data_IF_636905168951
#
_entry.id   IF_636905168951
#
_cell.length_a   1.000
_cell.length_b   1.000
_cell.length_c   1.000
_cell.angle_alpha   90.00
_cell.angle_beta   90.00
_cell.angle_gamma   90.00
#
_symmetry.space_group_name_H-M   'P 1'
#
loop_
_entity.id
_entity.type
_entity.pdbx_description
1 polymer ?
#
# COMPACT_ATOMS: atom_id res chain seq x y z
N UNK A 1 -8.08 -6.07 -21.79
CA UNK A 1 -8.67 -5.14 -21.96
C UNK A 1 -9.43 -5.04 -20.93
N UNK A 2 -9.61 -4.03 -20.33
CA UNK A 2 -10.21 -3.15 -19.65
C UNK A 2 -11.86 -3.70 -19.27
N UNK A 3 -12.39 -4.00 -18.47
CA UNK A 3 -13.84 -4.38 -18.51
C UNK A 3 -14.42 -3.32 -17.93
N UNK A 4 -14.38 -1.98 -17.40
CA UNK A 4 -14.73 -0.76 -16.93
C UNK A 4 -14.36 0.36 -17.69
N UNK A 5 -13.59 0.04 -18.89
CA UNK A 5 -13.43 0.98 -19.89
C UNK A 5 -14.34 0.99 -20.74
N UNK A 6 -15.66 1.80 -20.77
CA UNK A 6 -16.66 1.83 -21.24
C UNK A 6 -16.11 3.64 -22.27
N UNK A 7 -16.41 3.56 -23.35
CA UNK A 7 -16.38 4.93 -24.47
C UNK A 7 -16.82 5.66 -23.76
N UNK A 8 -16.74 6.90 -23.41
CA UNK A 8 -17.19 8.50 -23.08
C UNK A 8 -18.69 8.43 -23.83
N UNK A 9 -19.33 8.90 -23.11
CA UNK A 9 -21.20 9.23 -23.76
C UNK A 9 -20.79 10.29 -24.60
N UNK A 10 -20.82 10.11 -25.60
CA UNK A 10 -21.07 11.74 -26.49
C UNK A 10 -22.41 11.38 -26.88
N UNK A 11 -23.01 13.09 -26.96
CA UNK A 11 -24.43 13.28 -27.31
C UNK A 11 -23.95 13.79 -28.93
N UNK A 12 -24.04 12.64 -30.00
CA UNK A 12 -24.07 12.97 -31.43
C UNK A 12 -25.40 13.16 -31.80
N UNK A 13 -25.64 14.01 -32.73
CA UNK A 13 -27.25 13.85 -33.53
C UNK A 13 -26.79 13.25 -34.72
N UNK A 14 -27.68 13.33 -35.59
CA UNK A 14 -27.64 12.34 -36.56
C UNK A 14 -26.80 12.40 -37.73
N UNK A 15 -26.91 13.68 -37.86
CA UNK A 15 -25.63 14.31 -38.80
C UNK A 15 -23.99 14.12 -38.28
N UNK A 16 -24.08 13.86 -37.48
CA UNK A 16 -22.49 13.91 -36.32
C UNK A 16 -22.64 11.95 -36.74
N UNK A 17 -23.26 11.27 -36.59
CA UNK A 17 -23.26 10.13 -36.36
C UNK A 17 -22.80 9.97 -37.81
N UNK A 18 -23.69 10.40 -38.92
CA UNK A 18 -23.17 10.32 -40.57
C UNK A 18 -22.01 10.63 -40.95
N UNK A 19 -21.96 11.68 -40.23
CA UNK A 19 -19.88 12.13 -40.91
C UNK A 19 -18.55 11.32 -40.19
N UNK A 20 -19.21 10.71 -39.01
CA UNK A 20 -18.38 9.92 -37.70
C UNK A 20 -18.24 8.68 -38.81
N UNK A 21 -19.48 8.20 -39.37
CA UNK A 21 -19.56 6.56 -39.65
C UNK A 21 -19.17 6.89 -40.97
N UNK A 22 -19.12 7.86 -42.21
CA UNK A 22 -18.69 8.12 -43.35
C UNK A 22 -17.07 8.41 -43.24
N UNK A 23 -16.36 9.29 -42.65
CA UNK A 23 -15.27 9.53 -42.17
C UNK A 23 -14.55 7.94 -41.52
N UNK A 24 -14.84 7.13 -40.57
CA UNK A 24 -14.42 5.80 -40.53
C UNK A 24 -14.45 4.63 -41.16
N UNK A 25 -15.28 4.75 -42.48
CA UNK A 25 -15.68 3.99 -43.32
C UNK A 25 -14.66 4.32 -44.58
N UNK A 26 -14.20 5.68 -44.29
CA UNK A 26 -13.29 6.33 -45.58
C UNK A 26 -11.79 5.92 -45.19
N UNK A 27 -11.76 5.35 -43.73
CA UNK A 27 -10.23 5.02 -43.65
C UNK A 27 -9.88 3.87 -44.23
N UNK A 28 -9.98 3.54 -45.59
CA UNK A 28 -9.97 2.32 -46.27
C UNK A 28 -8.44 2.39 -47.02
N UNK A 29 -7.40 2.26 -45.50
CA UNK A 29 -6.26 2.17 -46.06
C UNK A 29 -5.30 1.04 -45.04
N UNK A 30 -4.23 0.57 -45.98
CA UNK A 30 -2.89 -0.07 -45.18
C UNK A 30 -2.82 0.72 -43.88
N UNK A 31 -2.96 0.51 -42.29
CA UNK A 31 -2.83 0.89 -40.93
C UNK A 31 -1.29 1.83 -41.81
N UNK A 32 -1.14 3.14 -41.60
CA UNK A 32 0.84 3.97 -41.47
C UNK A 32 1.16 3.18 -40.81
N UNK A 33 1.50 1.89 -40.74
CA UNK A 33 2.00 1.22 -39.47
C UNK A 33 3.42 1.73 -39.15
N UNK A 34 3.84 2.78 -40.08
CA UNK A 34 5.07 3.36 -39.59
C UNK A 34 5.45 4.26 -38.72
N UNK A 35 4.49 4.86 -38.06
CA UNK A 35 4.56 6.03 -36.98
C UNK A 35 4.69 5.50 -35.49
N UNK A 36 3.65 4.73 -35.30
CA UNK A 36 4.16 3.80 -34.59
C UNK A 36 4.94 2.62 -33.96
N UNK A 37 5.45 2.12 -35.26
CA UNK A 37 6.49 0.97 -35.25
C UNK A 37 7.38 1.41 -34.23
N UNK A 38 8.53 2.73 -34.14
CA UNK A 38 9.32 3.40 -33.36
C UNK A 38 8.55 4.71 -32.16
N UNK A 39 7.49 4.44 -31.62
CA UNK A 39 7.52 5.02 -30.09
C UNK A 39 8.01 3.86 -29.13
N UNK A 40 9.80 4.32 -29.04
CA UNK A 40 10.30 3.65 -28.14
C UNK A 40 10.49 4.97 -27.44
N UNK A 41 8.99 4.62 -26.03
CA UNK A 41 9.53 5.07 -25.17
C UNK A 41 10.51 4.96 -24.30
N UNK A 42 11.86 5.65 -23.92
CA UNK A 42 12.74 5.09 -23.03
C UNK A 42 12.26 4.93 -21.94
N UNK A 43 12.41 3.35 -21.55
CA UNK A 43 12.18 2.72 -20.48
C UNK A 43 12.95 3.33 -19.46
N UNK A 44 13.03 4.37 -18.99
CA UNK A 44 13.69 4.79 -17.80
C UNK A 44 14.37 3.23 -16.97
N UNK A 45 15.97 3.16 -17.47
CA UNK A 45 16.31 1.61 -16.48
C UNK A 45 15.98 1.65 -15.15
N UNK A 46 15.74 0.76 -14.69
CA UNK A 46 15.19 0.09 -13.54
C UNK A 46 16.01 0.59 -12.36
N UNK A 47 16.04 1.73 -11.45
CA UNK A 47 17.05 2.05 -10.75
C UNK A 47 17.19 1.29 -9.79
N UNK A 48 15.97 0.38 -9.01
CA UNK A 48 16.08 -0.76 -8.35
C UNK A 48 16.79 -2.17 -9.00
N UNK A 49 17.59 -2.58 -8.21
CA UNK A 49 18.80 -3.71 -9.19
C UNK A 49 18.50 -4.41 -7.98
N UNK A 50 17.42 -5.74 -7.52
CA UNK A 50 17.60 -6.37 -6.84
C UNK A 50 18.84 -7.49 -7.06
N UNK A 51 19.62 -7.67 -5.57
CA UNK A 51 20.98 -8.56 -6.10
C UNK A 51 20.78 -9.98 -5.09
N UNK A 52 21.71 -10.80 -5.58
CA UNK A 52 21.60 -12.46 -4.77
C UNK A 52 20.51 -12.83 -4.41
N UNK A 53 20.35 -13.53 -3.18
CA UNK A 53 19.23 -14.09 -3.05
C UNK A 53 18.19 -13.61 -3.30
N UNK A 54 17.97 -12.63 -2.91
CA UNK A 54 16.99 -11.59 -2.54
C UNK A 54 15.93 -10.90 -4.07
N UNK A 55 17.36 -11.41 -5.26
CA UNK A 55 16.90 -11.24 -6.52
C UNK A 55 15.89 -12.32 -7.24
N UNK A 56 16.85 -13.21 -6.67
CA UNK A 56 16.22 -15.00 -6.52
C UNK A 56 14.76 -15.27 -6.34
N UNK A 57 14.48 -14.51 -5.05
CA UNK A 57 13.05 -14.74 -4.60
C UNK A 57 12.01 -14.01 -4.80
N UNK A 58 12.71 -12.42 -5.49
CA UNK A 58 11.96 -11.52 -6.18
C UNK A 58 11.31 -11.91 -7.81
N UNK A 59 12.36 -12.27 -7.96
CA UNK A 59 12.07 -13.30 -9.38
C UNK A 59 10.97 -14.51 -9.41
N UNK A 60 11.33 -15.07 -8.44
CA UNK A 60 10.24 -16.39 -8.48
C UNK A 60 8.89 -16.30 -8.00
N UNK A 61 9.16 -14.84 -7.32
CA UNK A 61 7.70 -15.17 -6.66
C UNK A 61 6.80 -13.42 -7.18
N UNK A 62 7.81 -13.14 -8.65
CA UNK A 62 7.47 -12.47 -9.71
C UNK A 62 6.82 -11.18 -8.88
N UNK A 63 7.43 -10.44 -7.67
CA UNK A 63 6.93 -9.43 -7.02
C UNK A 63 6.81 -8.09 -7.55
N UNK A 64 7.80 -7.70 -8.80
CA UNK A 64 7.80 -6.78 -9.66
C UNK A 64 6.76 -6.75 -10.45
N UNK A 65 5.46 -7.75 -10.68
CA UNK A 65 4.39 -7.98 -11.13
C UNK A 65 3.21 -6.82 -11.04
N UNK A 66 3.28 -6.84 -10.05
CA UNK A 66 2.01 -6.45 -9.12
C UNK A 66 2.64 -5.07 -8.22
N UNK A 67 3.96 -5.03 -7.66
CA UNK A 67 4.15 -3.73 -6.91
C UNK A 67 5.30 -3.31 -7.13
N UNK A 68 5.66 -1.79 -7.15
CA UNK A 68 6.54 -1.04 -7.22
C UNK A 68 7.78 -0.79 -6.07
N UNK A 69 8.87 -0.97 -6.64
CA UNK A 69 9.94 -0.89 -6.18
C UNK A 69 11.05 0.26 -7.03
N UNK A 70 11.33 1.41 -5.63
CA UNK A 70 11.63 2.74 -6.05
C UNK A 70 11.25 2.83 -7.57
N UNK A 71 10.57 3.21 -7.92
CA UNK A 71 10.13 3.79 -9.07
C UNK A 71 10.08 2.49 -10.49
N UNK A 72 10.49 1.23 -9.94
CA UNK A 72 9.99 -0.19 -10.80
C UNK A 72 9.17 -1.01 -10.58
N UNK A 73 8.90 -1.75 -11.60
CA UNK A 73 7.42 -2.98 -10.99
C UNK A 73 5.92 -2.39 -11.51
N UNK A 74 5.34 -3.52 -11.21
CA UNK A 74 4.16 -3.28 -11.60
C UNK A 74 2.92 -1.95 -10.21
N UNK A 75 2.13 -1.48 -10.92
CA UNK A 75 1.39 -0.45 -9.67
C UNK A 75 0.05 -0.96 -9.68
N UNK A 76 -0.09 -2.55 -9.99
CA UNK A 76 -1.14 -2.82 -9.78
C UNK A 76 -1.74 -3.32 -7.86
N UNK A 77 -0.67 -3.53 -7.40
CA UNK A 77 -0.86 -3.41 -5.85
C UNK A 77 0.26 -2.17 -5.52
N UNK A 78 0.37 -1.83 -4.27
CA UNK A 78 0.92 -1.04 -3.60
C UNK A 78 2.42 -0.85 -4.01
N UNK A 79 2.87 0.34 -4.09
CA UNK A 79 4.52 0.50 -4.09
C UNK A 79 5.42 -0.07 -2.40
N UNK A 80 6.14 -0.54 -2.49
CA UNK A 80 6.89 -1.01 -1.34
C UNK A 80 8.32 -0.42 -1.22
N UNK A 81 8.36 0.43 -1.90
CA UNK A 81 9.72 1.04 -1.66
C UNK A 81 10.63 1.47 -0.12
N UNK A 82 9.61 1.77 0.54
CA UNK A 82 10.07 1.84 1.88
C UNK A 82 9.18 0.93 2.96
N UNK A 83 8.80 -0.21 2.31
CA UNK A 83 8.45 -1.02 3.37
C UNK A 83 9.51 -1.53 4.70
N UNK A 84 10.41 -1.27 4.37
CA UNK A 84 11.61 -2.00 5.57
C UNK A 84 11.27 -0.97 6.40
N UNK A 85 11.22 0.40 5.99
CA UNK A 85 10.55 1.39 7.33
C UNK A 85 9.48 1.57 7.98
N UNK A 86 8.05 0.51 6.83
CA UNK A 86 7.08 0.75 7.35
C UNK A 86 6.59 0.07 8.35
N UNK A 87 6.91 -1.28 7.83
CA UNK A 87 6.20 -2.63 8.33
C UNK A 87 7.08 -3.31 9.38
N UNK A 88 6.52 -4.12 10.21
CA UNK A 88 7.15 -5.05 11.44
C UNK A 88 8.08 -6.10 10.70
N UNK A 89 8.81 -6.44 10.99
CA UNK A 89 9.38 -7.86 9.93
C UNK A 89 8.92 -8.84 10.76
N UNK A 90 8.08 -9.34 11.73
CA UNK A 90 7.69 -10.52 12.25
C UNK A 90 6.32 -10.59 11.44
N UNK A 91 5.37 -9.35 11.36
CA UNK A 91 4.64 -9.53 10.64
C UNK A 91 4.78 -9.35 8.54
N UNK A 92 5.74 -8.91 8.40
CA UNK A 92 5.83 -9.32 7.17
C UNK A 92 6.32 -11.01 6.56
N UNK A 93 6.97 -11.51 7.79
CA UNK A 93 7.42 -12.66 7.58
C UNK A 93 5.53 -13.38 7.66
N UNK A 94 4.90 -13.27 8.81
CA UNK A 94 3.89 -14.08 8.48
C UNK A 94 3.06 -13.32 7.68
N UNK A 95 2.97 -12.24 6.63
CA UNK A 95 1.94 -12.04 6.17
C UNK A 95 2.45 -12.44 4.56
N UNK A 96 3.84 -12.72 3.98
CA UNK A 96 4.25 -13.41 2.98
C UNK A 96 4.22 -15.07 3.09
N UNK A 97 3.83 -15.20 3.76
CA UNK A 97 3.54 -16.62 4.30
C UNK A 97 2.20 -16.65 3.77
N UNK A 98 1.06 -16.15 4.77
CA UNK A 98 -0.43 -16.31 4.48
C UNK A 98 -1.02 -14.89 4.16
N UNK A 99 -1.17 -14.25 3.09
CA UNK A 99 -1.47 -13.27 2.77
C UNK A 99 -2.96 -12.51 3.32
N UNK A 100 -3.13 -12.36 4.67
CA UNK A 100 -4.59 -11.93 5.14
C UNK A 100 -5.32 -10.52 4.29
N UNK A 101 -6.70 -10.90 4.08
CA UNK A 101 -7.15 -9.48 3.68
C UNK A 101 -7.18 -8.15 4.60
N UNK A 102 -6.04 -7.54 4.89
CA UNK A 102 -5.98 -5.94 5.35
C UNK A 102 -6.74 -4.97 5.13
N UNK A 103 -7.57 -5.06 3.90
CA UNK A 103 -8.74 -4.13 3.79
C UNK A 103 -9.52 -5.03 2.76
N UNK A 104 -10.66 -5.75 3.95
CA UNK A 104 -12.21 -5.98 3.19
C UNK A 104 -12.69 -5.54 1.83
N UNK A 105 -13.15 -4.39 1.75
CA UNK A 105 -12.89 -3.80 1.04
C UNK A 105 -12.28 -3.71 -0.71
N UNK A 106 -10.90 -4.29 -0.69
CA UNK A 106 -10.33 -4.49 -1.41
C UNK A 106 -10.63 -5.54 -2.26
N UNK A 107 -11.08 -5.50 -3.88
CA UNK A 107 -10.78 -6.94 -4.57
C UNK A 107 -9.67 -7.41 -4.97
N UNK A 108 -8.47 -6.64 -5.40
CA UNK A 108 -7.14 -7.22 -5.35
C UNK A 108 -6.41 -8.11 -4.31
N UNK A 109 -6.27 -8.66 -4.03
CA UNK A 109 -5.00 -9.31 -3.19
C UNK A 109 -4.20 -9.42 -3.05
N UNK A 110 -3.26 -9.79 -2.47
CA UNK A 110 -2.02 -10.92 -2.32
C UNK A 110 -2.23 -12.07 -2.61
N UNK A 111 -1.70 -13.18 -3.77
CA UNK A 111 -2.04 -14.55 -4.15
C UNK A 111 -1.13 -15.11 -2.91
N UNK A 112 -1.81 -16.14 -2.34
CA UNK A 112 -1.11 -16.92 -1.75
C UNK A 112 0.28 -18.06 -2.36
N UNK A 113 1.06 -17.64 -2.57
CA UNK A 113 2.56 -17.89 -2.98
C UNK A 113 2.86 -19.44 -2.61
N UNK A 114 2.62 -19.45 -1.02
CA UNK A 114 3.12 -20.49 -0.75
C UNK A 114 4.25 -20.50 -0.16
N UNK A 115 4.82 -19.39 0.04
CA UNK A 115 6.56 -19.23 0.76
C UNK A 115 6.85 -20.16 1.30
N UNK A 116 8.00 -20.84 1.42
CA UNK A 116 8.69 -21.49 2.91
C UNK A 116 8.70 -20.24 4.07
N UNK A 117 8.85 -20.63 5.23
CA UNK A 117 9.42 -19.94 6.35
C UNK A 117 11.09 -18.89 6.32
N UNK A 118 11.60 -19.62 5.47
CA UNK A 118 13.36 -19.64 5.04
C UNK A 118 13.16 -17.90 4.07
N UNK A 119 12.14 -18.56 2.88
CA UNK A 119 12.18 -18.03 1.94
C UNK A 119 11.08 -15.94 2.16
N UNK A 120 10.33 -16.64 3.01
CA UNK A 120 9.83 -15.45 4.16
C UNK A 120 10.65 -14.40 4.82
N UNK A 121 11.57 -15.01 5.15
CA UNK A 121 12.51 -14.80 6.19
C UNK A 121 13.48 -13.49 5.66
N UNK A 122 14.23 -14.17 4.57
CA UNK A 122 15.12 -13.78 3.95
C UNK A 122 14.29 -12.40 2.98
N UNK A 123 13.11 -12.36 2.31
CA UNK A 123 12.48 -11.23 1.93
C UNK A 123 12.36 -10.48 2.79
N UNK A 124 11.86 -10.62 4.15
CA UNK A 124 11.69 -9.67 4.84
C UNK A 124 12.76 -8.85 5.68
N UNK A 125 13.67 -9.85 5.75
CA UNK A 125 15.14 -8.82 5.80
C UNK A 125 15.68 -8.09 5.05
N UNK A 126 15.63 -8.38 3.68
CA UNK A 126 16.18 -8.04 2.74
C UNK A 126 15.23 -6.72 2.46
N UNK A 127 13.68 -6.86 2.65
CA UNK A 127 12.88 -5.52 2.54
C UNK A 127 13.30 -4.49 3.59
N UNK A 128 13.30 -5.12 5.02
CA UNK A 128 13.61 -4.39 5.92
C UNK A 128 15.34 -3.45 5.83
N UNK A 129 15.96 -4.39 5.08
CA UNK A 129 17.45 -3.34 5.01
C UNK A 129 17.89 -2.44 3.80
N UNK A 130 17.02 -2.93 2.85
CA UNK A 130 16.86 -2.06 0.95
C UNK A 130 16.07 -1.15 1.21
N UNK A 131 14.36 -0.93 1.70
CA UNK A 131 13.55 -0.87 0.86
C UNK A 131 13.33 0.53 2.18
N UNK A 132 13.75 1.52 2.82
CA UNK A 132 13.87 2.21 3.61
C UNK A 132 13.71 3.62 2.88
N UNK A 133 12.58 4.37 3.85
CA UNK A 133 12.37 6.02 3.52
C UNK A 133 13.85 6.70 4.22
N UNK A 134 14.81 7.27 3.84
CA UNK A 134 15.41 8.69 4.48
C UNK A 134 15.21 9.14 5.24
N UNK A 135 14.02 9.71 5.53
CA UNK A 135 13.63 10.59 6.46
C UNK A 135 13.07 10.25 7.51
N UNK A 136 13.45 8.81 8.01
CA UNK A 136 12.39 7.70 8.72
C UNK A 136 13.54 6.95 9.58
N UNK A 137 13.98 7.24 11.00
CA UNK A 137 14.90 6.73 11.67
C UNK A 137 14.11 5.60 12.50
N UNK A 138 14.53 4.20 12.46
CA UNK A 138 13.67 3.16 13.38
C UNK A 138 14.21 3.33 15.16
N UNK A 139 15.25 4.32 15.15
CA UNK A 139 15.87 4.46 16.43
C UNK A 139 15.51 5.44 17.48
N UNK A 140 14.74 6.34 16.38
CA UNK A 140 13.69 7.89 16.35
C UNK A 140 12.94 7.62 17.67
N UNK A 141 12.46 6.62 17.91
CA UNK A 141 11.30 5.99 18.64
C UNK A 141 11.76 4.47 19.27
N UNK A 142 11.55 5.11 20.82
CA UNK A 142 11.66 3.65 21.50
C UNK A 142 9.96 3.16 22.42
N UNK A 143 9.87 1.95 21.83
CA UNK A 143 8.30 1.88 22.22
C UNK A 143 8.25 1.60 23.78
N UNK A 144 9.16 0.99 24.33
CA UNK A 144 10.04 0.61 25.64
C UNK A 144 9.27 2.22 26.40
N UNK A 145 9.36 3.12 26.21
CA UNK A 145 8.99 4.31 26.98
C UNK A 145 7.79 4.59 27.04
N UNK A 146 6.77 3.94 26.28
CA UNK A 146 5.43 4.41 26.06
C UNK A 146 4.43 3.70 26.93
N UNK A 147 3.85 4.68 28.08
CA UNK A 147 3.20 4.69 29.14
C UNK A 147 1.64 4.14 28.84
N UNK A 148 0.55 3.66 29.79
CA UNK A 148 -0.20 3.40 29.23
C UNK A 148 -0.90 5.35 29.41
N UNK A 149 -0.45 6.02 30.49
CA UNK A 149 -1.07 7.60 30.53
C UNK A 149 -0.56 8.03 29.38
N UNK A 150 0.56 7.93 28.85
CA UNK A 150 0.90 8.57 27.51
C UNK A 150 -0.21 7.83 25.98
N UNK A 151 -0.52 6.82 26.43
CA UNK A 151 -2.01 5.68 25.14
C UNK A 151 -3.07 6.33 25.45
N UNK A 152 -3.33 6.98 26.53
CA UNK A 152 -4.39 7.41 27.37
C UNK A 152 -5.05 9.09 26.40
N UNK A 153 -3.56 9.41 26.92
CA UNK A 153 -3.57 10.90 26.34
C UNK A 153 -3.11 10.80 24.63
N UNK A 154 -3.13 10.41 23.88
CA UNK A 154 -3.16 10.05 22.94
C UNK A 154 -4.37 9.67 22.08
N UNK A 155 -4.87 9.27 23.08
CA UNK A 155 -6.95 8.23 22.61
C UNK A 155 -7.35 9.82 22.58
N UNK A 156 -7.35 10.63 23.66
CA UNK A 156 -7.64 12.23 23.82
C UNK A 156 -7.55 13.08 22.53
N UNK A 157 -6.15 13.02 22.22
CA UNK A 157 -6.01 13.76 20.74
C UNK A 157 -6.33 13.12 19.92
N UNK A 158 -6.53 12.05 19.52
CA UNK A 158 -6.94 11.36 18.42
C UNK A 158 -8.81 11.91 18.28
N UNK A 159 -9.32 11.19 19.53
CA UNK A 159 -11.16 11.63 19.56
C UNK A 159 -11.28 13.18 19.44
N UNK A 160 -10.49 14.20 20.66
CA UNK A 160 -10.76 15.19 20.97
C UNK A 160 -10.47 16.32 20.08
N UNK A 161 -9.05 16.51 20.36
CA UNK A 161 -8.31 17.58 19.99
C UNK A 161 -8.27 17.18 18.23
N UNK A 162 -8.18 16.26 17.40
CA UNK A 162 -7.62 16.22 15.72
C UNK A 162 -8.41 15.63 15.53
N UNK A 163 -9.68 15.20 16.06
CA UNK A 163 -10.91 14.69 15.40
C UNK A 163 -10.45 13.12 15.00
N UNK A 164 -8.84 12.67 14.43
CA UNK A 164 -9.30 11.92 13.75
C UNK A 164 -9.51 10.50 12.92
N UNK A 165 -10.92 10.42 13.96
CA UNK A 165 -11.90 9.52 13.39
C UNK A 165 -13.10 9.85 12.49
N UNK A 166 -12.92 10.88 12.56
CA UNK A 166 -13.60 11.85 11.09
C UNK A 166 -13.20 11.45 9.80
N UNK A 167 -12.02 11.08 9.89
CA UNK A 167 -11.40 10.34 8.22
C UNK A 167 -10.94 8.65 8.68
N UNK A 168 -10.32 8.41 9.78
CA UNK A 168 -9.98 6.79 10.42
C UNK A 168 -11.59 6.01 11.01
N UNK A 169 -11.11 4.98 10.82
CA UNK A 169 -12.09 3.69 11.67
C UNK A 169 -11.49 2.99 12.25
N UNK A 170 -11.68 2.64 13.10
CA UNK A 170 -11.55 1.91 14.58
C UNK A 170 -12.86 1.08 15.20
N UNK A 171 -12.06 -0.32 14.80
CA UNK A 171 -13.81 -1.61 14.61
C UNK A 171 -14.86 -1.01 14.24
N UNK A 172 -16.17 -0.81 14.49
CA UNK A 172 -17.13 -0.22 13.44
C UNK A 172 -17.45 1.18 13.84
N UNK A 173 -16.77 2.46 14.05
CA UNK A 173 -16.90 3.48 14.37
C UNK A 173 -15.69 4.34 13.56
N UNK A 174 -16.39 5.40 13.00
CA UNK A 174 -15.27 6.52 12.27
C UNK A 174 -15.47 6.51 10.62
N UNK A 175 -14.89 7.29 10.55
CA UNK A 175 -14.83 7.67 8.83
C UNK A 175 -13.95 6.86 8.10
N UNK A 176 -14.13 6.78 6.60
CA UNK A 176 -13.45 5.94 5.66
C UNK A 176 -12.77 6.45 4.74
N UNK A 177 -12.41 7.47 4.73
CA UNK A 177 -11.48 8.43 4.25
C UNK A 177 -10.01 7.91 4.36
N UNK A 178 -9.40 7.79 5.30
CA UNK A 178 -8.28 6.99 5.89
C UNK A 178 -8.62 5.55 5.94
N UNK A 179 -7.23 4.94 5.97
CA UNK A 179 -7.82 3.55 6.49
C UNK A 179 -7.77 3.46 7.49
N UNK A 180 -8.66 1.79 7.73
CA UNK A 180 -8.61 1.64 9.22
C UNK A 180 -7.65 1.41 10.05
N UNK A 181 -7.68 1.50 11.54
CA UNK A 181 -6.30 1.75 12.44
C UNK A 181 -6.41 0.72 13.26
N UNK A 182 -7.06 -0.26 13.68
CA UNK A 182 -7.96 -1.12 14.25
C UNK A 182 -7.02 -2.22 15.25
N UNK A 183 -5.59 -2.53 14.17
CA UNK A 183 -4.92 -3.21 13.78
C UNK A 183 -3.43 -2.66 13.55
N UNK A 184 -3.24 -1.07 13.59
CA UNK A 184 -1.84 -0.81 13.08
C UNK A 184 -1.28 -1.01 14.08
N UNK A 185 -1.18 -1.34 15.11
CA UNK A 185 0.03 -1.91 15.84
C UNK A 185 0.39 -2.89 15.71
N UNK A 186 -0.02 -3.90 15.36
CA UNK A 186 0.21 -4.98 14.63
C UNK A 186 1.28 -5.58 13.69
N UNK A 187 1.39 -4.13 12.82
CA UNK A 187 1.81 -4.22 11.48
C UNK A 187 2.83 -3.31 11.16
N UNK A 188 2.72 -1.96 11.70
CA UNK A 188 3.14 -0.52 11.46
C UNK A 188 3.87 -0.51 12.62
N UNK A 189 5.45 0.18 12.28
CA UNK A 189 6.55 0.51 13.21
C UNK A 189 6.31 1.68 13.56
N UNK A 190 6.46 1.50 15.22
CA UNK A 190 6.14 3.14 15.67
C UNK A 190 7.17 4.10 14.89
N UNK A 191 8.23 4.22 14.77
CA UNK A 191 9.16 5.32 13.72
C UNK A 191 8.40 5.49 12.64
N UNK A 192 7.75 5.03 11.92
CA UNK A 192 6.72 5.19 10.70
C UNK A 192 5.65 5.72 10.83
N UNK A 193 4.76 5.25 12.26
CA UNK A 193 3.74 6.12 12.55
C UNK A 193 4.18 7.51 13.21
N UNK A 194 4.92 7.78 13.86
CA UNK A 194 5.52 8.60 14.21
C UNK A 194 6.08 9.95 13.38
N UNK A 195 6.93 9.42 12.20
CA UNK A 195 7.55 10.23 11.06
C UNK A 195 6.27 10.98 10.19
N UNK A 196 5.31 9.60 9.99
CA UNK A 196 3.73 9.92 9.14
C UNK A 196 3.01 11.12 9.67
N UNK A 197 2.79 10.89 11.52
CA UNK A 197 2.42 12.04 11.88
C UNK A 197 2.93 13.46 11.80
N UNK A 198 4.45 13.37 11.68
CA UNK A 198 5.20 14.73 11.73
C UNK A 198 4.97 15.46 10.17
N UNK A 199 5.01 14.51 9.15
CA UNK A 199 4.79 14.96 8.00
C UNK A 199 4.37 14.12 6.92
N UNK A 200 3.12 13.80 6.48
CA UNK A 200 2.57 12.48 5.75
C UNK A 200 3.13 12.84 4.56
N UNK A 201 3.42 14.38 3.82
CA UNK A 201 3.10 14.83 2.52
C UNK A 201 5.15 14.45 2.35
N UNK A 202 5.83 14.43 3.10
CA UNK A 202 6.85 14.45 3.27
C UNK A 202 7.30 12.59 2.73
N UNK A 203 6.58 11.94 3.73
CA UNK A 203 6.64 10.16 3.17
C UNK A 203 5.86 10.47 2.25
N UNK A 204 4.71 10.81 1.54
CA UNK A 204 3.74 10.22 0.49
C UNK A 204 3.44 11.72 -0.36
N UNK A 205 4.18 12.10 -1.29
CA UNK A 205 4.18 13.19 -1.83
C UNK A 205 2.35 13.09 -2.49
N UNK A 206 1.35 14.01 -1.82
CA UNK A 206 0.21 14.05 -2.83
C UNK A 206 -1.22 13.03 -1.77
N UNK A 207 -0.40 12.81 -0.71
CA UNK A 207 -1.42 12.27 0.05
C UNK A 207 -2.35 12.60 1.05
N UNK A 208 -3.59 12.12 0.89
CA UNK A 208 -5.06 12.81 1.75
C UNK A 208 -4.70 13.42 2.81
N UNK A 209 -4.09 12.63 3.75
CA UNK A 209 -3.95 12.40 5.36
C UNK A 209 -3.29 14.31 4.69
N UNK A 210 -3.87 15.46 6.12
CA UNK A 210 -3.38 16.70 6.07
C UNK A 210 -2.30 16.74 6.95
N UNK A 211 -1.55 17.83 6.97
CA UNK A 211 0.17 18.05 7.55
C UNK A 211 -0.72 18.81 9.22
N UNK A 212 -0.74 18.18 10.09
CA UNK A 212 -1.12 18.84 11.22
C UNK A 212 0.03 19.58 12.27
N UNK A 213 -0.18 20.36 13.06
CA UNK A 213 0.88 21.16 13.33
C UNK A 213 0.96 20.39 14.86
N UNK A 214 1.45 19.05 15.52
CA UNK A 214 1.77 18.10 16.20
C UNK A 214 2.96 18.52 16.86
N UNK A 215 2.87 18.68 18.25
CA UNK A 215 4.12 18.74 19.34
C UNK A 215 4.55 17.12 19.26
N UNK A 216 6.23 17.77 19.93
CA UNK A 216 6.40 16.02 19.78
C UNK A 216 6.06 15.14 21.17
N UNK A 217 5.41 15.79 22.21
CA UNK A 217 4.85 14.72 22.78
C UNK A 217 3.35 14.40 22.42
N UNK A 218 3.12 14.65 21.53
CA UNK A 218 1.56 15.00 21.46
C UNK A 218 1.66 13.63 20.12
N UNK A 219 2.57 13.96 19.34
CA UNK A 219 3.41 12.99 18.29
C UNK A 219 3.61 11.34 19.29
N UNK A 220 4.42 11.63 20.12
CA UNK A 220 4.90 10.20 21.01
C UNK A 220 3.75 9.62 21.57
N UNK A 221 2.52 10.51 22.29
CA UNK A 221 1.26 10.26 23.08
C UNK A 221 -0.12 9.35 21.55
N UNK A 222 0.45 9.69 19.99
CA UNK A 222 -0.64 9.46 19.47
C UNK A 222 0.30 8.08 18.96
N UNK A 223 1.37 7.91 18.47
CA UNK A 223 2.19 6.68 18.78
C UNK A 223 1.72 5.59 19.78
N UNK A 224 1.97 5.99 20.83
CA UNK A 224 2.43 5.07 21.86
C UNK A 224 0.34 4.26 21.91
N UNK A 225 -0.70 5.14 21.66
CA UNK A 225 -1.95 5.01 21.31
C UNK A 225 -2.03 3.88 20.30
N UNK A 226 -1.39 4.57 19.22
CA UNK A 226 -1.83 3.83 18.12
C UNK A 226 -1.13 2.29 17.88
N UNK A 227 0.09 2.39 18.85
CA UNK A 227 0.64 0.69 18.88
C UNK A 227 0.23 0.15 20.17
N UNK A 228 -1.21 0.54 21.04
CA UNK A 228 -1.94 -0.17 21.36
C UNK A 228 -2.89 -0.67 20.78
N UNK A 229 -3.32 0.02 19.55
CA UNK A 229 -4.15 -0.83 18.14
C UNK A 229 -4.17 -2.45 17.95
N UNK A 230 -3.90 -2.99 18.76
CA UNK A 230 -3.58 -4.70 18.24
C UNK A 230 -4.80 -5.68 18.24
N UNK A 231 -4.99 -6.29 17.06
CA UNK A 231 -5.94 -7.22 17.21
C UNK A 231 -4.99 -8.33 17.79
N UNK A 232 -5.50 -9.47 18.34
CA UNK A 232 -5.25 -10.93 18.87
C UNK A 232 -5.24 -11.15 17.10
N UNK A 233 -4.39 -12.03 16.19
CA UNK A 233 -4.69 -12.70 14.73
C UNK A 233 -6.64 -13.30 15.09
N UNK A 234 -7.44 -13.65 14.09
CA UNK A 234 -8.11 -14.73 14.39
C UNK A 234 -7.04 -15.58 14.18
N UNK A 235 -6.97 -16.70 14.86
CA UNK A 235 -6.58 -17.91 14.88
C UNK A 235 -7.71 -18.85 13.56
N UNK A 236 -6.26 -18.89 12.65
CA UNK A 236 -7.11 -20.03 11.49
C UNK A 236 -8.57 -20.12 11.16
N UNK A 237 -9.14 -19.04 10.71
CA UNK A 237 -10.45 -20.08 10.29
C UNK A 237 -10.52 -20.87 9.19
N UNK A 238 -11.09 -21.74 10.23
CA UNK A 238 -10.86 -23.16 9.85
C UNK A 238 -11.13 -23.37 8.51
N UNK A 239 -10.30 -24.49 7.94
CA UNK A 239 -9.90 -25.44 6.48
C UNK A 239 -11.55 -25.43 6.54
N UNK A 240 -12.06 -24.89 5.87
CA UNK A 240 -13.18 -25.27 5.05
C UNK A 240 -12.98 -25.93 4.06
N UNK A 241 -12.41 -27.51 4.06
CA UNK A 241 -12.96 -28.26 3.16
C UNK A 241 -14.36 -27.99 3.16
N UNK A 242 -14.61 -27.82 1.88
CA UNK A 242 -15.58 -27.90 1.35
C UNK A 242 -16.13 -29.83 0.92
N UNK A 243 -17.25 -30.30 2.08
CA UNK A 243 -17.98 -31.22 1.62
C UNK A 243 -18.59 -30.62 0.56
N UNK A 244 -18.54 -31.77 -0.69
CA UNK A 244 -19.42 -31.70 -1.58
C UNK A 244 -18.77 -33.00 -2.57
N UNK A 245 -19.63 -34.23 -2.45
CA UNK A 245 -20.01 -35.47 -2.99
C UNK A 245 -18.81 -36.21 -2.96
#
# INVERSE_FOLDING_TARGET
VNPTADMPQYRFNSADLEALTTALLSMTGASSGGALERVTVPRKPAEFQPTGEFARLYDRYKCSVCHQFNGYGGTLATDLSYEGSRAQRQWLIEFLRNPQTLRPSLVLRMPQFNMTAEDASLLADSIGQTLRHPAVNPAAVDPAQFTPQMAAQGKQLYEEKYQCQSCHSIGSGGGYVGPELSNVGNWMTAAWIAAWLKDPQALLPGGIEPRRTLSPDEIQALTAYLMTLRQKEPAAHAATAGAEK
#
